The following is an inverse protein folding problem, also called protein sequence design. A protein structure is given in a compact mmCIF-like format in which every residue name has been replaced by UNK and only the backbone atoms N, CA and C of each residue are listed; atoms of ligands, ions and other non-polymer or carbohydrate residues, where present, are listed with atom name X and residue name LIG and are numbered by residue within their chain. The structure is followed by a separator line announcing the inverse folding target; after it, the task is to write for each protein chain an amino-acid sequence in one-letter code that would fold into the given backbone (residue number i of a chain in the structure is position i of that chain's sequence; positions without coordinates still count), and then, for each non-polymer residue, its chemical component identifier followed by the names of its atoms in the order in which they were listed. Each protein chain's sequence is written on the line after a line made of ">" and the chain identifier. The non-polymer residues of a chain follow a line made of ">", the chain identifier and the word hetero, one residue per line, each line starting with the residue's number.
data_IF_702811907606
#
_entry.id   IF_702811907606
#
_cell.length_a   1.000
_cell.length_b   1.000
_cell.length_c   1.000
_cell.angle_alpha   90.00
_cell.angle_beta   90.00
_cell.angle_gamma   90.00
#
_symmetry.space_group_name_H-M   'P 1'
#
loop_
_entity.id
_entity.type
_entity.pdbx_description
1 polymer ?
#
# COMPACT_ATOMS: atom_id res chain seq x y z
N UNK A 1 -45.98 -6.56 -59.59
CA UNK A 1 -44.59 -7.83 -59.45
C UNK A 1 -43.99 -7.74 -58.19
N UNK A 2 -43.98 -8.94 -58.18
CA UNK A 2 -43.31 -9.53 -56.55
C UNK A 2 -41.94 -9.26 -56.26
N UNK A 3 -41.73 -8.95 -55.20
CA UNK A 3 -40.09 -8.78 -54.62
C UNK A 3 -40.26 -9.06 -53.36
N UNK A 4 -39.01 -10.03 -52.99
CA UNK A 4 -38.64 -10.40 -51.83
C UNK A 4 -39.08 -11.08 -50.99
N UNK A 5 -37.92 -12.60 -50.85
CA UNK A 5 -37.95 -13.56 -49.97
C UNK A 5 -37.42 -12.29 -48.47
N UNK A 6 -38.10 -12.88 -47.32
CA UNK A 6 -37.00 -12.66 -46.06
C UNK A 6 -37.89 -13.47 -45.22
N UNK A 7 -37.02 -14.33 -44.47
CA UNK A 7 -37.53 -15.15 -42.88
C UNK A 7 -37.51 -14.87 -41.80
N UNK A 8 -38.26 -15.56 -40.92
CA UNK A 8 -38.02 -15.67 -39.38
C UNK A 8 -38.83 -15.05 -38.20
N UNK A 9 -39.70 -15.67 -37.69
CA UNK A 9 -39.87 -15.43 -36.44
C UNK A 9 -40.37 -16.69 -35.89
N UNK A 10 -39.79 -17.32 -34.39
CA UNK A 10 -40.30 -18.00 -33.55
C UNK A 10 -39.71 -16.94 -32.26
N UNK A 11 -41.35 -17.06 -31.64
CA UNK A 11 -41.21 -16.35 -30.25
C UNK A 11 -42.05 -17.43 -29.45
N UNK A 12 -41.38 -18.21 -28.34
CA UNK A 12 -42.08 -17.93 -27.16
C UNK A 12 -41.42 -18.08 -25.89
N UNK A 13 -41.47 -17.01 -24.74
CA UNK A 13 -41.82 -16.74 -23.66
C UNK A 13 -41.68 -18.22 -22.75
N UNK A 14 -40.76 -17.75 -21.66
CA UNK A 14 -41.13 -18.08 -20.21
C UNK A 14 -40.30 -17.62 -19.33
N UNK A 15 -40.12 -16.35 -18.63
CA UNK A 15 -41.03 -16.42 -17.30
C UNK A 15 -40.21 -16.76 -16.19
N UNK A 16 -39.43 -16.44 -15.10
CA UNK A 16 -39.35 -16.52 -13.86
C UNK A 16 -38.05 -16.38 -12.98
N UNK A 17 -37.85 -15.57 -12.34
CA UNK A 17 -37.23 -15.49 -11.22
C UNK A 17 -35.55 -14.38 -11.39
N UNK A 18 -35.55 -13.48 -11.55
CA UNK A 18 -34.80 -12.49 -11.19
C UNK A 18 -34.55 -12.39 -9.58
N UNK A 19 -33.75 -13.47 -9.08
CA UNK A 19 -33.15 -13.59 -7.60
C UNK A 19 -32.57 -12.43 -7.57
N UNK A 20 -32.66 -11.12 -7.49
CA UNK A 20 -31.46 -10.01 -6.90
C UNK A 20 -30.94 -10.05 -5.46
N UNK A 21 -29.70 -11.27 -5.43
CA UNK A 21 -28.84 -11.73 -4.45
C UNK A 21 -28.05 -10.65 -4.24
N UNK A 22 -28.48 -9.57 -3.86
CA UNK A 22 -27.37 -8.65 -3.13
C UNK A 22 -26.18 -9.05 -2.60
N UNK A 23 -25.14 -9.65 -3.41
CA UNK A 23 -23.93 -9.94 -2.81
C UNK A 23 -23.17 -8.64 -1.88
N UNK A 24 -23.38 -8.59 -0.81
CA UNK A 24 -22.62 -7.84 0.19
C UNK A 24 -21.10 -8.24 -0.03
N UNK A 25 -20.55 -7.42 -0.88
CA UNK A 25 -18.75 -7.91 -1.60
C UNK A 25 -18.46 -7.58 -0.01
N UNK A 26 -17.84 -8.25 0.77
CA UNK A 26 -16.89 -7.63 1.81
C UNK A 26 -15.58 -7.61 1.01
N UNK A 27 -14.66 -6.48 1.58
CA UNK A 27 -13.66 -6.34 1.02
C UNK A 27 -12.86 -7.59 1.77
N UNK A 28 -11.95 -7.97 0.88
CA UNK A 28 -10.72 -8.99 1.31
C UNK A 28 -9.71 -8.41 2.05
N UNK A 29 -9.62 -8.17 3.09
CA UNK A 29 -8.60 -7.61 3.65
C UNK A 29 -7.09 -7.98 3.41
N UNK A 30 -5.78 -7.74 2.60
CA UNK A 30 -5.01 -8.10 1.84
C UNK A 30 -4.59 -9.13 3.33
N UNK A 31 -3.97 -9.98 2.97
CA UNK A 31 -2.69 -10.70 4.00
C UNK A 31 -1.49 -10.06 3.85
N UNK A 32 -0.47 -10.07 5.19
CA UNK A 32 0.28 -9.44 5.75
C UNK A 32 1.94 -10.52 5.16
N UNK A 33 2.74 -10.19 4.61
CA UNK A 33 3.95 -11.41 4.35
C UNK A 33 4.61 -11.63 5.95
N UNK A 34 4.92 -12.86 5.45
CA UNK A 34 5.72 -13.37 6.82
C UNK A 34 7.13 -13.66 6.33
N UNK A 35 7.75 -12.90 7.89
CA UNK A 35 9.40 -13.00 7.09
C UNK A 35 9.94 -14.50 7.25
N UNK A 36 11.13 -14.61 6.49
CA UNK A 36 11.47 -16.49 6.68
C UNK A 36 12.12 -16.11 8.11
N UNK A 37 12.34 -17.05 8.94
CA UNK A 37 12.95 -17.60 10.04
C UNK A 37 14.74 -18.12 10.03
N UNK A 38 15.96 -17.09 9.96
CA UNK A 38 17.28 -17.79 9.84
C UNK A 38 18.05 -17.35 11.29
N UNK A 39 18.44 -18.07 12.33
CA UNK A 39 18.80 -18.31 13.05
C UNK A 39 19.99 -17.85 13.08
N UNK A 40 20.25 -16.91 13.55
CA UNK A 40 21.63 -15.98 14.10
C UNK A 40 22.23 -16.09 15.23
N UNK A 41 23.02 -16.44 15.90
CA UNK A 41 23.47 -16.64 17.28
C UNK A 41 24.74 -15.65 17.28
N UNK A 42 24.67 -14.39 18.45
CA UNK A 42 25.72 -13.75 18.91
C UNK A 42 25.83 -13.57 20.26
N UNK A 43 27.09 -13.68 20.52
CA UNK A 43 27.55 -13.75 21.83
C UNK A 43 27.72 -12.99 22.26
N UNK A 44 27.05 -11.89 23.66
CA UNK A 44 27.76 -11.12 24.07
C UNK A 44 27.65 -11.08 25.69
N UNK A 45 28.68 -10.40 26.53
CA UNK A 45 29.41 -10.97 27.90
C UNK A 45 29.17 -12.35 28.24
N UNK A 46 29.46 -13.02 27.34
CA UNK A 46 29.21 -14.61 27.67
C UNK A 46 27.84 -14.87 27.80
N UNK A 47 27.07 -14.12 27.32
CA UNK A 47 25.34 -14.95 26.72
C UNK A 47 25.08 -14.82 25.51
N UNK A 48 24.74 -16.38 24.90
CA UNK A 48 24.28 -16.27 24.14
C UNK A 48 22.75 -15.81 23.55
N UNK A 49 22.54 -14.94 22.63
CA UNK A 49 21.61 -14.90 21.99
C UNK A 49 21.46 -15.05 20.62
N UNK A 50 19.87 -15.61 20.67
CA UNK A 50 19.61 -16.28 19.07
C UNK A 50 18.68 -15.27 18.58
N UNK A 51 19.36 -14.53 17.46
CA UNK A 51 18.14 -13.21 16.05
C UNK A 51 17.79 -14.27 15.32
N UNK A 52 16.33 -14.54 15.31
CA UNK A 52 16.16 -15.37 13.55
C UNK A 52 15.34 -14.44 12.76
N UNK A 53 15.80 -13.12 12.99
CA UNK A 53 15.56 -11.99 11.92
C UNK A 53 16.83 -10.76 11.67
N UNK A 54 17.93 -11.53 12.46
CA UNK A 54 19.21 -10.26 11.69
C UNK A 54 19.76 -10.57 10.19
N UNK A 55 19.25 -11.46 8.98
CA UNK A 55 19.34 -11.25 8.29
C UNK A 55 18.64 -9.87 7.29
N UNK A 56 17.97 -9.35 7.78
CA UNK A 56 16.94 -7.88 7.34
C UNK A 56 17.62 -7.10 7.73
N UNK A 57 18.79 -6.95 8.37
CA UNK A 57 19.80 -5.83 8.23
C UNK A 57 20.75 -5.61 7.19
N UNK A 58 20.97 -6.91 6.47
CA UNK A 58 21.77 -6.41 4.99
C UNK A 58 20.73 -6.30 3.98
N UNK A 59 21.01 -4.49 3.41
CA UNK A 59 20.36 -3.45 2.78
C UNK A 59 20.28 -4.13 1.58
N UNK A 60 21.52 -5.00 0.84
CA UNK A 60 22.07 -4.92 -0.27
C UNK A 60 21.60 -6.25 -0.90
N UNK A 61 21.08 -7.27 0.64
CA UNK A 61 20.29 -9.17 -0.07
C UNK A 61 19.41 -8.86 -0.63
N UNK A 62 18.96 -9.21 -2.07
CA UNK A 62 18.11 -9.66 -2.99
C UNK A 62 16.61 -9.95 -1.70
N UNK A 63 16.55 -11.01 -0.64
CA UNK A 63 15.69 -11.28 -0.11
C UNK A 63 15.01 -10.84 0.90
N UNK A 64 15.78 -9.40 1.12
CA UNK A 64 15.54 -8.52 2.16
C UNK A 64 14.93 -7.38 1.11
N UNK A 65 15.42 -7.12 0.06
CA UNK A 65 14.52 -6.03 -0.71
C UNK A 65 13.06 -6.69 -1.41
N UNK A 66 13.00 -7.80 -1.19
CA UNK A 66 11.77 -8.66 -1.74
C UNK A 66 10.80 -8.80 -1.22
N UNK A 67 11.19 -8.99 0.42
CA UNK A 67 10.23 -9.07 1.72
C UNK A 67 9.83 -7.60 2.17
N UNK A 68 11.05 -6.37 1.76
CA UNK A 68 10.41 -5.60 2.10
C UNK A 68 9.57 -4.93 0.84
N UNK A 69 9.55 -5.11 -0.18
CA UNK A 69 8.82 -4.56 -1.23
C UNK A 69 7.34 -5.36 -1.37
N UNK A 70 6.92 -6.82 -0.70
CA UNK A 70 5.88 -6.99 0.13
C UNK A 70 5.43 -6.33 0.98
N UNK A 71 5.97 -5.85 2.53
CA UNK A 71 5.27 -5.11 2.95
C UNK A 71 5.08 -4.00 2.27
N UNK A 72 5.82 -3.60 1.78
CA UNK A 72 5.27 -1.98 0.90
C UNK A 72 3.53 -1.94 0.47
N UNK A 73 3.25 -3.32 -0.46
CA UNK A 73 2.54 -3.59 -0.87
C UNK A 73 1.28 -3.78 0.05
N UNK A 74 1.52 -4.75 0.86
CA UNK A 74 0.72 -4.69 1.81
C UNK A 74 -0.01 -3.64 2.50
N UNK A 75 1.30 -2.61 2.74
CA UNK A 75 0.91 -1.45 3.25
C UNK A 75 0.11 -0.43 2.64
N UNK A 76 0.64 -0.58 1.15
CA UNK A 76 -0.24 0.27 0.50
C UNK A 76 -2.00 0.19 0.12
N UNK A 77 -1.52 -1.26 0.13
CA UNK A 77 -3.37 -2.24 -0.31
C UNK A 77 -4.34 -2.05 1.28
N UNK A 78 -3.44 -1.53 2.75
CA UNK A 78 -4.06 -1.65 3.63
C UNK A 78 -4.40 -0.06 3.84
N UNK A 79 -3.48 0.86 3.61
CA UNK A 79 -3.97 2.53 3.38
C UNK A 79 -4.61 2.96 2.35
N UNK A 80 -4.96 2.12 1.87
CA UNK A 80 -5.54 2.76 0.21
C UNK A 80 -7.15 3.49 0.74
N UNK A 81 -7.56 2.91 1.39
CA UNK A 81 -8.68 3.97 1.94
C UNK A 81 -8.61 5.16 2.45
N UNK A 82 -7.51 5.56 3.11
CA UNK A 82 -6.84 6.95 3.58
C UNK A 82 -6.35 7.68 2.63
N UNK A 83 -6.16 7.25 1.33
CA UNK A 83 -5.34 8.19 0.56
C UNK A 83 -5.60 9.50 0.08
N UNK A 84 -7.37 9.94 0.54
CA UNK A 84 -7.88 11.56 0.52
C UNK A 84 -7.53 11.98 1.31
N UNK A 85 -7.31 11.30 2.68
CA UNK A 85 -6.84 12.12 3.86
C UNK A 85 -5.47 12.36 3.97
N UNK A 86 -4.92 11.42 3.42
CA UNK A 86 -3.19 11.74 3.32
C UNK A 86 -2.89 13.34 2.49
N UNK A 87 -3.67 12.82 1.21
CA UNK A 87 -3.47 13.82 0.40
C UNK A 87 -3.82 15.34 0.68
N UNK A 88 -4.77 15.78 1.65
CA UNK A 88 -5.72 16.64 2.13
C UNK A 88 -4.73 17.10 3.28
N UNK A 89 -3.89 16.31 4.49
CA UNK A 89 -2.74 16.50 4.93
C UNK A 89 -1.30 17.00 4.39
N UNK A 90 -1.20 16.72 3.21
CA UNK A 90 0.02 16.86 2.64
C UNK A 90 -0.24 18.21 1.74
N UNK A 91 -1.11 18.85 1.40
CA UNK A 91 -1.44 19.98 1.04
C UNK A 91 -1.85 20.95 1.85
N UNK A 92 -2.23 20.57 3.06
CA UNK A 92 -2.28 21.41 4.72
C UNK A 92 -0.99 21.26 5.12
N UNK A 93 -0.03 20.74 5.34
CA UNK A 93 1.52 20.89 5.55
C UNK A 93 2.31 21.62 4.21
N UNK A 94 2.23 21.35 3.55
CA UNK A 94 2.85 22.41 2.35
C UNK A 94 2.71 23.47 2.36
N UNK A 95 1.43 23.74 2.11
CA UNK A 95 0.61 25.15 2.33
C UNK A 95 1.10 25.79 3.65
N UNK A 96 1.65 25.29 4.42
CA UNK A 96 1.91 26.24 5.79
C UNK A 96 3.43 26.30 6.04
N UNK A 97 3.97 25.55 4.85
CA UNK A 97 5.42 25.86 4.76
C UNK A 97 5.94 27.16 4.14
N UNK A 98 6.56 28.11 5.07
CA UNK A 98 7.51 29.48 4.44
C UNK A 98 8.49 28.84 3.97
N UNK A 99 8.35 29.38 2.02
CA UNK A 99 9.37 29.11 0.88
C UNK A 99 11.19 29.94 1.75
N UNK A 100 10.99 31.04 1.86
CA UNK A 100 12.03 31.48 2.32
C UNK A 100 11.69 32.00 3.52
N UNK A 101 12.56 31.42 4.93
CA UNK A 101 12.40 32.01 5.83
C UNK A 101 13.69 32.17 6.33
N UNK A 102 14.00 33.49 7.28
CA UNK A 102 15.39 33.55 7.94
C UNK A 102 15.07 33.13 9.16
N UNK A 103 15.99 32.33 9.76
CA UNK A 103 16.30 32.20 11.29
C UNK A 103 17.00 33.78 11.91
N UNK A 104 16.14 34.10 13.15
CA UNK A 104 16.71 35.06 13.80
C UNK A 104 18.52 35.15 13.57
N UNK A 105 18.25 36.49 13.85
CA UNK A 105 20.23 36.62 13.59
C UNK A 105 20.29 36.17 15.03
N UNK A 106 21.44 35.68 15.30
CA UNK A 106 22.20 35.37 16.21
C UNK A 106 23.94 35.83 16.07
N UNK A 107 23.86 37.43 17.22
CA UNK A 107 25.91 37.27 17.35
C UNK A 107 26.66 36.72 17.36
N UNK A 108 27.73 36.79 16.58
CA UNK A 108 28.81 36.00 17.12
C UNK A 108 30.08 36.70 16.67
N UNK A 109 30.84 37.27 17.41
CA UNK A 109 32.05 37.98 17.09
C UNK A 109 31.23 39.51 16.20
N UNK A 110 31.46 39.72 14.86
CA UNK A 110 31.65 40.63 14.18
C UNK A 110 30.34 40.32 13.37
N UNK A 111 29.87 39.19 13.11
CA UNK A 111 29.06 38.46 12.16
C UNK A 111 28.18 38.79 13.12
N UNK A 112 26.85 38.63 12.25
CA UNK A 112 25.46 37.84 12.56
C UNK A 112 25.18 37.10 11.59
N UNK A 113 24.74 35.20 12.08
CA UNK A 113 24.34 34.16 11.69
C UNK A 113 22.62 33.85 11.40
#
# INVERSE_FOLDING_TARGET
>A
MSFFRSTSSRVLFICGAVVTMSLAVRAQQPTPPVAPIHPHSDTLFGVVRVDNYAWLRDRDNPEVLEYLKAENAYADAMMKHAEPLREKFYKEIFGRIQESDLSVPVRHGDYFY
#
